data_IF_032057469432
#
_entry.id   IF_032057469432
#
_cell.length_a   1.000
_cell.length_b   1.000
_cell.length_c   1.000
_cell.angle_alpha   90.00
_cell.angle_beta   90.00
_cell.angle_gamma   90.00
#
_symmetry.space_group_name_H-M   'P 1'
#
loop_
_entity.id
_entity.type
_entity.pdbx_description
1 polymer ?
#
# COMPACT_ATOMS: atom_id res chain seq x y z
N UNK A 1 -0.25 -8.58 -2.41
CA UNK A 1 1.02 -7.55 -2.68
C UNK A 1 2.01 -8.08 -2.57
N UNK A 2 3.15 -7.03 -3.49
CA UNK A 2 4.44 -8.16 -3.86
C UNK A 2 5.72 -6.97 -3.63
N UNK A 3 7.13 -7.62 -3.44
CA UNK A 3 7.78 -7.18 -3.31
C UNK A 3 9.21 -8.00 -4.50
N UNK A 4 10.40 -7.59 -4.19
CA UNK A 4 11.52 -8.33 -4.67
C UNK A 4 11.69 -9.11 -4.57
N UNK A 5 11.29 -9.93 -2.81
CA UNK A 5 11.27 -11.14 -2.32
C UNK A 5 10.54 -12.27 -3.07
N UNK A 6 9.38 -12.09 -3.61
CA UNK A 6 8.36 -12.70 -4.42
C UNK A 6 9.22 -13.04 -5.96
N UNK A 7 10.46 -12.35 -6.13
CA UNK A 7 11.29 -13.24 -7.28
C UNK A 7 12.77 -14.08 -6.56
N UNK A 8 11.96 -15.34 -6.45
CA UNK A 8 13.79 -15.56 -6.13
C UNK A 8 14.55 -16.32 -7.21
N UNK A 9 16.31 -15.70 -7.03
CA UNK A 9 16.66 -15.84 -8.64
C UNK A 9 16.65 -15.08 -9.33
N UNK A 10 15.83 -13.90 -9.15
CA UNK A 10 14.91 -13.12 -10.60
C UNK A 10 14.37 -13.57 -11.21
N UNK A 11 13.18 -14.63 -10.69
CA UNK A 11 12.42 -15.39 -11.53
C UNK A 11 11.22 -14.08 -11.30
N UNK A 12 10.32 -14.33 -12.47
CA UNK A 12 9.38 -13.06 -13.10
C UNK A 12 8.19 -13.83 -12.92
N UNK A 13 7.38 -13.08 -12.11
CA UNK A 13 6.05 -13.88 -11.29
C UNK A 13 5.39 -13.77 -13.16
N UNK A 14 4.46 -14.80 -13.17
CA UNK A 14 3.87 -14.81 -14.36
C UNK A 14 2.38 -14.23 -13.86
N UNK A 15 2.22 -12.67 -14.83
CA UNK A 15 0.73 -12.71 -13.85
C UNK A 15 -0.32 -12.70 -15.06
N UNK A 16 -0.11 -12.89 -16.11
CA UNK A 16 -1.08 -13.83 -17.13
C UNK A 16 -2.08 -15.11 -15.81
N UNK A 17 -0.77 -16.04 -15.22
CA UNK A 17 -1.69 -17.23 -14.31
C UNK A 17 -2.01 -16.30 -13.11
N UNK A 18 -1.48 -15.51 -12.31
CA UNK A 18 -2.43 -14.63 -11.75
C UNK A 18 -3.48 -13.77 -11.94
N UNK A 19 -4.00 -13.48 -12.97
CA UNK A 19 -4.98 -12.86 -13.71
C UNK A 19 -5.83 -14.30 -13.84
N UNK A 20 -5.38 -15.28 -14.13
CA UNK A 20 -6.31 -16.53 -14.35
C UNK A 20 -6.97 -17.19 -13.21
N UNK A 21 -6.21 -16.74 -11.63
CA UNK A 21 -6.40 -17.16 -10.66
C UNK A 21 -7.34 -16.21 -9.99
N UNK A 22 -7.81 -15.39 -11.08
CA UNK A 22 -8.87 -14.75 -10.33
C UNK A 22 -8.94 -13.38 -10.08
N UNK A 23 -7.45 -13.08 -9.83
CA UNK A 23 -6.93 -11.85 -8.69
C UNK A 23 -7.37 -10.78 -10.10
N UNK A 24 -8.13 -9.48 -9.25
CA UNK A 24 -8.65 -8.47 -10.16
C UNK A 24 -7.33 -6.96 -9.75
N UNK A 25 -6.88 -6.90 -8.75
CA UNK A 25 -5.66 -5.80 -8.79
C UNK A 25 -4.64 -6.33 -7.83
N UNK A 26 -3.29 -6.00 -7.99
CA UNK A 26 -2.17 -6.48 -7.34
C UNK A 26 -1.29 -4.64 -6.91
N UNK A 27 -0.96 -4.77 -6.05
CA UNK A 27 -0.11 -3.50 -5.18
C UNK A 27 1.08 -4.05 -5.21
N UNK A 28 2.10 -3.24 -5.75
CA UNK A 28 3.63 -3.47 -5.84
C UNK A 28 4.93 -2.03 -5.27
N UNK A 29 5.89 -3.23 -4.76
CA UNK A 29 6.30 -2.05 -3.83
C UNK A 29 6.98 -1.24 -5.04
N UNK A 30 6.97 0.06 -4.70
CA UNK A 30 8.02 0.48 -5.69
C UNK A 30 9.27 0.91 -5.11
N UNK A 31 9.11 1.71 -4.41
CA UNK A 31 10.33 2.29 -3.31
C UNK A 31 10.41 1.80 -1.70
N UNK A 32 12.03 2.44 -1.52
CA UNK A 32 11.67 2.52 0.02
C UNK A 32 12.83 3.51 0.45
N UNK A 33 12.53 3.94 1.67
CA UNK A 33 13.22 5.22 2.00
C UNK A 33 13.92 6.03 0.86
N UNK A 34 15.33 6.25 1.22
CA UNK A 34 15.46 7.94 0.43
C UNK A 34 15.93 7.36 -1.40
N UNK A 35 16.82 6.18 -1.50
CA UNK A 35 17.17 5.66 -2.63
C UNK A 35 16.40 4.23 -2.86
N UNK A 36 15.95 3.78 -2.54
CA UNK A 36 16.03 2.02 -2.76
C UNK A 36 14.37 2.02 -3.86
N UNK A 37 14.85 1.57 -5.23
CA UNK A 37 13.81 1.17 -6.20
C UNK A 37 13.91 -0.55 -6.14
N UNK A 38 12.41 -1.23 -5.88
CA UNK A 38 12.07 -2.52 -6.31
C UNK A 38 12.67 -2.74 -7.75
N UNK A 39 14.19 -3.76 -8.04
CA UNK A 39 14.68 -4.21 -9.09
C UNK A 39 13.27 -4.34 -9.91
N UNK A 40 12.35 -5.07 -9.58
CA UNK A 40 11.33 -5.71 -10.56
C UNK A 40 10.18 -5.17 -10.72
N UNK A 41 10.07 -3.76 -10.28
CA UNK A 41 9.01 -2.57 -10.11
C UNK A 41 8.83 -1.98 -11.66
N UNK A 42 9.60 -2.24 -12.42
CA UNK A 42 8.97 -1.55 -13.64
C UNK A 42 8.47 -2.87 -14.77
N UNK A 43 8.82 -3.73 -14.26
CA UNK A 43 8.67 -5.20 -14.74
C UNK A 43 7.30 -5.69 -14.50
N UNK A 44 7.04 -5.74 -13.12
CA UNK A 44 5.95 -5.94 -12.66
C UNK A 44 5.16 -5.17 -13.10
N UNK A 45 4.92 -3.52 -12.76
CA UNK A 45 3.97 -3.04 -13.54
C UNK A 45 3.35 -2.96 -14.49
N UNK A 46 4.20 -3.04 -15.62
CA UNK A 46 3.95 -3.68 -17.14
C UNK A 46 3.26 -4.69 -17.29
N UNK A 47 3.96 -5.78 -16.88
CA UNK A 47 3.72 -7.01 -16.90
C UNK A 47 1.93 -7.37 -16.27
N UNK A 48 1.59 -6.48 -15.01
CA UNK A 48 0.49 -6.55 -14.48
C UNK A 48 -0.83 -5.79 -15.05
N UNK A 49 -0.42 -5.16 -15.76
CA UNK A 49 -1.22 -4.29 -16.74
C UNK A 49 -1.52 -4.94 -17.79
N UNK A 50 -0.59 -5.46 -18.57
CA UNK A 50 -0.80 -6.13 -19.58
C UNK A 50 -1.44 -7.35 -19.35
N UNK A 51 -1.53 -7.87 -18.38
CA UNK A 51 -2.53 -8.98 -17.41
C UNK A 51 -3.90 -8.45 -17.46
N UNK A 52 -3.92 -7.24 -17.77
CA UNK A 52 -5.82 -6.69 -17.44
C UNK A 52 -5.79 -6.88 -15.28
N UNK A 53 -4.78 -6.36 -14.82
CA UNK A 53 -4.79 -5.82 -13.03
C UNK A 53 -5.07 -4.29 -13.31
N UNK A 54 -5.86 -4.36 -12.10
CA UNK A 54 -5.39 -2.83 -11.29
C UNK A 54 -4.14 -2.69 -10.67
N UNK A 55 -3.59 -1.90 -10.99
CA UNK A 55 -2.31 -1.96 -10.33
C UNK A 55 -2.31 -0.93 -9.62
N UNK A 56 -1.78 -1.12 -7.91
CA UNK A 56 -1.20 -0.53 -7.01
C UNK A 56 0.62 -0.15 -6.83
N UNK A 57 0.73 0.36 -6.24
CA UNK A 57 2.36 0.51 -5.75
C UNK A 57 2.14 1.43 -4.44
N UNK A 58 3.19 0.88 -3.65
CA UNK A 58 3.78 1.04 -1.81
C UNK A 58 4.59 1.78 -1.91
N UNK A 59 4.95 2.59 -1.05
CA UNK A 59 6.73 3.08 -0.46
C UNK A 59 6.91 2.69 0.96
N UNK A 60 7.32 1.90 1.10
CA UNK A 60 7.78 1.50 2.64
C UNK A 60 9.05 3.14 3.42
N UNK A 61 8.07 3.10 4.16
CA UNK A 61 8.32 4.23 5.04
C UNK A 61 9.85 4.07 5.73
N UNK A 62 10.68 5.12 5.69
CA UNK A 62 12.10 4.92 6.70
C UNK A 62 11.56 6.23 7.64
N UNK A 63 11.12 6.12 8.74
CA UNK A 63 10.86 7.98 9.31
C UNK A 63 12.27 8.51 9.94
N UNK A 64 12.98 7.59 10.03
CA UNK A 64 14.13 8.08 10.61
C UNK A 64 14.92 9.43 9.97
N UNK A 65 14.82 9.31 8.35
CA UNK A 65 15.14 10.31 7.16
C UNK A 65 13.72 11.09 7.21
N UNK A 66 14.01 12.38 6.18
CA UNK A 66 13.23 13.27 5.70
C UNK A 66 11.92 12.57 4.86
N UNK A 67 10.86 12.89 4.76
CA UNK A 67 9.34 12.65 4.85
C UNK A 67 9.25 13.34 3.56
N UNK A 68 10.24 14.44 2.76
CA UNK A 68 10.22 15.34 1.89
C UNK A 68 10.32 14.67 0.72
N UNK A 69 12.05 14.20 1.35
CA UNK A 69 12.61 13.59 0.38
C UNK A 69 12.23 12.13 -0.16
N UNK A 70 11.62 11.17 1.09
CA UNK A 70 11.07 9.85 0.47
C UNK A 70 10.24 10.31 -0.56
N UNK A 71 9.10 11.45 -0.18
CA UNK A 71 8.36 11.43 -1.15
C UNK A 71 8.39 12.22 -2.35
N UNK A 72 9.10 12.79 -2.64
CA UNK A 72 9.93 13.32 -4.18
C UNK A 72 10.36 11.97 -4.68
N UNK A 73 11.46 11.36 -4.08
CA UNK A 73 11.83 9.93 -4.25
C UNK A 73 10.57 8.71 -4.94
N UNK A 74 9.91 8.87 -4.22
CA UNK A 74 8.76 7.71 -4.70
C UNK A 74 7.63 8.59 -5.97
N UNK A 75 7.50 9.80 -5.96
CA UNK A 75 6.68 10.58 -7.09
C UNK A 75 7.84 10.62 -8.38
N UNK A 76 8.71 10.49 -8.09
CA UNK A 76 9.97 10.70 -9.33
C UNK A 76 9.80 9.12 -10.20
N UNK A 77 9.71 8.06 -9.81
CA UNK A 77 9.41 6.49 -9.75
C UNK A 77 7.90 6.66 -10.37
N UNK A 78 7.07 6.77 -9.72
CA UNK A 78 5.84 6.78 -10.23
C UNK A 78 5.90 7.71 -11.47
N UNK A 79 6.22 8.66 -11.59
CA UNK A 79 5.91 9.71 -12.61
C UNK A 79 6.10 8.66 -14.16
N UNK A 80 7.73 7.42 -13.99
CA UNK A 80 7.90 6.87 -15.17
C UNK A 80 6.74 5.89 -15.54
N UNK A 81 6.00 5.71 -14.84
CA UNK A 81 5.41 4.28 -15.13
C UNK A 81 2.99 4.46 -14.46
N UNK A 82 3.11 5.87 -13.77
CA UNK A 82 1.80 5.54 -13.73
C UNK A 82 0.41 6.33 -15.29
N UNK A 83 -0.81 5.58 -14.46
CA UNK A 83 -1.86 6.09 -15.34
C UNK A 83 -2.94 6.62 -14.27
N UNK A 84 -4.29 7.28 -14.87
CA UNK A 84 -5.22 7.32 -13.99
C UNK A 84 -5.82 6.46 -13.62
N UNK A 85 -5.30 4.81 -14.23
CA UNK A 85 -6.29 3.68 -13.89
C UNK A 85 -5.52 3.21 -13.07
N UNK A 86 -4.95 3.37 -12.42
CA UNK A 86 -3.70 2.62 -11.05
C UNK A 86 -4.72 3.31 -10.14
N UNK A 87 -4.36 2.35 -8.83
CA UNK A 87 -4.39 3.17 -7.47
C UNK A 87 -4.12 3.89 -6.85
N UNK A 88 -4.29 5.08 -5.93
CA UNK A 88 -3.64 5.75 -5.87
C UNK A 88 -2.13 5.11 -5.22
N UNK A 89 -1.67 5.86 -4.65
CA UNK A 89 -0.13 5.79 -4.55
C UNK A 89 -0.50 5.29 -2.88
N UNK A 90 0.20 4.69 -2.04
CA UNK A 90 0.24 4.12 -0.74
C UNK A 90 1.48 4.59 0.31
N UNK A 91 1.11 4.45 1.43
CA UNK A 91 1.83 4.99 2.42
C UNK A 91 2.34 3.68 3.23
N UNK A 92 2.96 2.51 3.01
CA UNK A 92 3.57 1.58 4.14
C UNK A 92 4.74 2.61 5.26
N UNK A 93 3.84 2.11 6.48
CA UNK A 93 3.94 2.61 7.62
C UNK A 93 3.96 1.32 8.85
N UNK A 94 5.33 0.78 8.89
CA UNK A 94 5.29 -0.32 10.22
C UNK A 94 6.84 0.10 10.66
N UNK A 95 7.40 1.08 10.42
CA UNK A 95 8.68 1.39 11.36
C UNK A 95 8.11 2.74 12.23
N UNK A 96 8.83 3.40 13.26
CA UNK A 96 9.05 4.88 14.00
C UNK A 96 9.98 5.34 13.31
N UNK A 97 11.50 4.80 13.19
CA UNK A 97 12.48 5.24 12.82
C UNK A 97 12.96 5.69 14.04
N UNK A 98 12.68 5.52 15.36
CA UNK A 98 13.00 6.12 16.59
C UNK A 98 12.23 7.49 17.12
N UNK A 99 11.05 7.81 16.04
CA UNK A 99 10.45 9.00 16.35
C UNK A 99 9.28 8.57 17.86
N UNK A 100 9.16 9.73 18.61
CA UNK A 100 8.09 9.34 19.43
C UNK A 100 7.29 9.73 18.54
N UNK A 101 5.47 9.50 19.22
CA UNK A 101 4.25 9.29 18.32
C UNK A 101 4.08 10.76 17.93
N UNK A 102 3.68 11.60 18.76
CA UNK A 102 3.85 12.83 18.10
C UNK A 102 4.89 13.38 17.42
N UNK A 103 5.67 12.88 17.05
CA UNK A 103 7.11 13.39 15.73
C UNK A 103 6.24 12.25 14.41
N UNK A 104 6.53 11.57 14.94
CA UNK A 104 5.57 10.32 13.76
C UNK A 104 4.77 11.07 13.26
N UNK A 105 3.30 11.52 13.83
CA UNK A 105 2.55 11.86 13.33
C UNK A 105 2.72 13.25 12.75
N UNK A 106 3.65 13.79 12.47
CA UNK A 106 4.14 15.17 11.81
C UNK A 106 4.97 14.52 10.70
N UNK A 107 5.84 13.80 10.68
CA UNK A 107 6.35 13.10 9.88
C UNK A 107 5.20 12.26 9.28
N UNK A 108 4.30 11.84 9.09
CA UNK A 108 3.21 11.24 8.04
C UNK A 108 2.30 12.20 7.68
N UNK A 109 2.25 13.38 8.25
CA UNK A 109 1.27 14.42 7.62
C UNK A 109 2.11 15.19 6.50
N UNK A 110 3.37 14.99 7.31
CA UNK A 110 4.41 16.26 5.71
C UNK A 110 4.31 14.78 4.58
N UNK A 111 5.10 13.64 4.88
CA UNK A 111 5.00 12.37 3.74
C UNK A 111 3.33 12.91 2.74
N UNK A 112 2.61 12.62 3.64
CA UNK A 112 0.89 12.38 2.85
C UNK A 112 0.85 13.80 1.82
N UNK A 113 1.06 14.79 2.84
CA UNK A 113 0.80 16.15 2.11
C UNK A 113 1.25 16.49 1.11
N UNK A 114 2.85 16.20 0.88
CA UNK A 114 3.51 16.14 -0.51
C UNK A 114 3.80 15.25 -1.00
N UNK A 115 2.83 14.06 -1.19
CA UNK A 115 2.56 13.46 -2.02
C UNK A 115 1.44 13.59 -2.77
N UNK A 116 0.21 13.54 -2.16
CA UNK A 116 -0.76 13.98 -2.38
C UNK A 116 -0.81 15.31 -3.51
N UNK A 117 0.01 16.12 -3.28
CA UNK A 117 0.21 17.80 -4.28
C UNK A 117 1.05 16.94 -5.18
N UNK A 118 2.33 16.04 -5.50
CA UNK A 118 3.21 15.75 -6.77
C UNK A 118 2.46 15.02 -7.71
N UNK A 119 1.61 13.88 -7.11
CA UNK A 119 0.49 12.81 -7.57
C UNK A 119 -1.06 13.43 -7.87
N UNK A 120 -1.47 14.31 -7.18
CA UNK A 120 -3.01 14.76 -7.55
C UNK A 120 -3.60 14.15 -6.82
N UNK A 121 -3.30 13.05 -6.47
CA UNK A 121 -4.57 11.54 -5.59
C UNK A 121 -4.48 11.75 -4.16
N UNK A 122 -4.93 11.11 -3.13
CA UNK A 122 -5.19 10.80 -2.14
C UNK A 122 -4.48 9.94 -1.29
N UNK A 123 -3.73 9.92 -0.84
CA UNK A 123 -2.43 8.27 -0.51
C UNK A 123 -3.25 7.72 0.54
N UNK A 124 -2.93 6.31 -0.13
CA UNK A 124 -3.72 5.32 1.22
C UNK A 124 -2.62 5.24 1.96
N UNK A 125 -3.09 5.02 3.47
CA UNK A 125 -2.61 4.85 4.25
C UNK A 125 -2.04 3.01 4.82
N UNK A 126 -1.47 2.28 4.40
CA UNK A 126 -1.52 0.87 4.92
C UNK A 126 -0.29 0.71 6.56
N UNK A 127 -1.53 0.20 7.39
CA UNK A 127 -0.93 -0.12 8.94
C UNK A 127 -1.44 -1.01 9.49
N UNK A 128 -0.20 -1.98 10.28
CA UNK A 128 -1.16 -2.66 11.33
C UNK A 128 -1.78 -2.28 11.93
N UNK A 129 -3.10 -2.52 13.16
CA UNK A 129 -4.02 -2.08 14.44
C UNK A 129 -3.27 -2.00 15.48
N UNK A 130 -2.24 -2.88 15.57
CA UNK A 130 -1.37 -2.43 16.65
C UNK A 130 -0.60 -1.23 16.67
N UNK A 131 0.52 -0.85 15.51
CA UNK A 131 1.32 -0.40 15.17
C UNK A 131 1.01 1.13 15.35
N UNK A 132 -0.68 1.37 14.64
CA UNK A 132 -1.21 2.69 14.79
C UNK A 132 -1.97 3.13 16.20
N UNK A 133 -2.20 1.91 16.86
CA UNK A 133 -2.82 2.09 18.61
C UNK A 133 -1.18 2.67 19.63
N UNK A 134 -0.18 2.29 19.21
CA UNK A 134 0.74 2.59 20.01
C UNK A 134 1.45 3.25 19.75
N UNK A 135 2.63 2.84 18.31
CA UNK A 135 3.07 4.49 17.71
C UNK A 135 3.03 5.61 17.13
N UNK A 136 1.82 5.52 16.55
CA UNK A 136 1.15 6.45 16.38
C UNK A 136 -0.14 7.29 17.57
N UNK A 137 0.22 6.84 18.78
CA UNK A 137 -0.86 7.05 19.62
C UNK A 137 -2.01 7.08 19.55
N UNK A 138 -2.59 6.45 18.89
CA UNK A 138 -3.86 5.92 17.84
C UNK A 138 -4.89 7.51 17.63
N UNK A 139 -4.17 8.34 17.19
CA UNK A 139 -4.37 9.62 16.43
C UNK A 139 -5.67 9.46 15.39
N UNK A 140 -6.60 10.23 15.49
CA UNK A 140 -8.08 10.67 14.53
C UNK A 140 -7.52 11.63 13.48
N UNK A 141 -6.48 11.84 13.54
CA UNK A 141 -6.37 12.77 12.57
C UNK A 141 -6.37 12.90 11.22
N UNK A 142 -5.78 11.14 10.70
CA UNK A 142 -6.38 10.80 9.43
C UNK A 142 -7.01 9.84 9.14
N UNK A 143 -8.63 9.71 9.63
CA UNK A 143 -9.55 9.01 10.02
C UNK A 143 -10.26 8.88 8.47
N UNK A 144 -10.05 10.32 7.52
CA UNK A 144 -10.53 10.74 6.62
C UNK A 144 -10.03 10.41 5.42
N UNK A 145 -8.75 9.52 5.63
CA UNK A 145 -7.65 8.88 4.54
C UNK A 145 -8.19 7.64 4.11
N UNK A 146 -7.92 7.02 3.09
CA UNK A 146 -8.25 5.21 2.51
C UNK A 146 -7.29 4.92 3.23
N UNK A 147 -7.88 3.72 4.04
CA UNK A 147 -6.84 2.82 5.11
C UNK A 147 -6.73 1.17 4.53
N UNK A 148 -5.44 0.65 4.06
CA UNK A 148 -4.99 -0.67 4.25
C UNK A 148 -4.74 -0.96 5.41
N UNK A 149 -5.62 -1.92 5.97
CA UNK A 149 -5.17 -2.50 7.30
C UNK A 149 -5.21 -3.98 7.41
N UNK A 150 -3.26 -4.05 7.88
CA UNK A 150 -2.86 -5.69 8.00
C UNK A 150 -3.18 -6.11 9.42
N UNK A 151 -4.58 -7.03 9.29
CA UNK A 151 -4.93 -7.79 10.34
C UNK A 151 -5.29 -9.29 9.81
N UNK A 152 -4.35 -10.13 10.48
CA UNK A 152 -4.49 -11.22 10.01
C UNK A 152 -5.14 -12.25 11.26
N UNK A 153 -6.27 -11.73 11.53
CA UNK A 153 -7.52 -12.50 12.36
C UNK A 153 -8.07 -13.80 12.35
N UNK A 154 -7.97 -14.37 10.99
CA UNK A 154 -8.65 -14.97 10.66
C UNK A 154 -10.37 -15.15 10.26
N UNK A 155 -10.92 -14.07 10.14
CA UNK A 155 -12.04 -13.58 10.30
C UNK A 155 -12.35 -13.38 8.63
N UNK A 156 -13.68 -12.25 8.40
CA UNK A 156 -14.06 -12.45 6.92
C UNK A 156 -13.97 -11.02 7.35
N UNK A 157 -13.45 -10.24 8.43
CA UNK A 157 -13.40 -8.58 7.96
C UNK A 157 -12.38 -8.11 8.83
N UNK A 158 -11.28 -6.90 9.25
CA UNK A 158 -10.60 -6.49 9.97
C UNK A 158 -11.40 -6.61 11.97
N UNK A 159 -10.53 -6.72 12.67
CA UNK A 159 -11.27 -6.31 14.00
C UNK A 159 -11.32 -4.94 13.80
N UNK A 160 -12.84 -4.65 14.72
CA UNK A 160 -13.49 -3.83 14.83
C UNK A 160 -13.67 -3.20 16.85
N UNK A 161 -13.83 -2.52 16.57
CA UNK A 161 -13.39 -0.73 16.16
C UNK A 161 -11.88 -0.67 15.39
N UNK A 162 -11.96 -0.38 14.03
CA UNK A 162 -10.88 0.05 13.78
C UNK A 162 -10.00 0.82 14.11
N UNK A 163 -8.43 1.03 14.37
CA UNK A 163 -7.62 2.28 15.06
C UNK A 163 -7.95 3.71 14.58
N UNK A 164 -7.58 4.66 15.38
CA UNK A 164 -7.26 5.93 14.85
C UNK A 164 -8.72 6.15 14.16
N UNK A 165 -10.26 6.09 14.82
CA UNK A 165 -11.16 6.37 14.39
C UNK A 165 -11.57 6.38 13.02
N UNK A 166 -11.13 5.80 12.44
CA UNK A 166 -11.50 5.11 10.79
C UNK A 166 -12.94 4.34 11.10
N UNK A 167 -14.31 4.39 10.90
CA UNK A 167 -15.21 3.83 10.17
C UNK A 167 -15.44 2.46 9.12
N UNK A 168 -14.27 3.02 7.95
CA UNK A 168 -14.00 1.97 7.02
C UNK A 168 -12.96 2.01 6.76
N UNK A 169 -12.73 0.87 5.89
CA UNK A 169 -11.53 0.16 5.76
C UNK A 169 -11.46 0.44 4.31
N UNK A 170 -10.28 0.76 3.53
CA UNK A 170 -10.15 -0.15 1.84
C UNK A 170 -10.12 -1.09 1.14
N UNK A 171 -8.83 -0.98 1.79
CA UNK A 171 -8.17 -2.75 1.66
C UNK A 171 -7.82 -3.56 2.66
N UNK A 172 -7.98 -4.75 3.14
CA UNK A 172 -7.83 -5.27 3.79
C UNK A 172 -6.72 -6.55 3.97
N UNK A 173 -5.49 -6.48 4.30
CA UNK A 173 -4.49 -7.51 4.32
C UNK A 173 -4.82 -8.66 5.30
N UNK A 174 -5.36 -9.94 4.97
CA UNK A 174 -5.57 -10.85 5.73
C UNK A 174 -5.05 -12.16 5.83
N UNK A 175 -3.85 -12.10 5.52
CA UNK A 175 -2.91 -13.00 5.64
C UNK A 175 -1.26 -12.43 4.70
N UNK A 176 -0.27 -12.82 5.25
CA UNK A 176 0.97 -12.90 5.01
C UNK A 176 1.52 -14.39 3.96
N UNK A 177 0.48 -15.48 4.09
CA UNK A 177 1.55 -16.29 3.93
C UNK A 177 0.43 -16.90 2.77
N UNK A 178 -0.19 -16.58 1.80
CA UNK A 178 -1.05 -17.06 0.89
C UNK A 178 -0.62 -17.82 -0.51
N UNK A 179 -1.19 -17.94 -1.26
CA UNK A 179 -0.95 -18.69 -2.69
C UNK A 179 -1.58 -18.54 -3.38
N UNK A 180 -0.76 -17.90 -4.89
CA UNK A 180 -1.38 -17.71 -6.37
C UNK A 180 -0.91 -18.25 -7.44
N UNK A 181 -1.56 -18.74 -8.01
CA UNK A 181 -1.06 -19.50 -9.43
C UNK A 181 -0.08 -18.29 -9.97
N UNK A 182 1.25 -18.47 -10.61
CA UNK A 182 1.56 -17.61 -10.91
C UNK A 182 3.49 -16.91 -10.38
N UNK A 183 3.32 -16.83 -8.71
CA UNK A 183 3.89 -16.46 -7.99
C UNK A 183 4.38 -17.62 -7.16
N UNK A 184 5.65 -17.95 -7.14
CA UNK A 184 6.46 -19.01 -6.92
C UNK A 184 6.77 -19.27 -5.17
N UNK A 185 6.57 -17.96 -4.38
CA UNK A 185 6.98 -17.49 -2.93
C UNK A 185 5.34 -17.59 -2.24
N UNK A 186 5.25 -17.60 -0.85
CA UNK A 186 4.47 -17.24 -0.29
C UNK A 186 3.73 -15.34 -0.63
N UNK A 187 2.25 -15.00 -0.51
CA UNK A 187 2.19 -13.63 -1.29
C UNK A 187 1.27 -13.41 0.22
N UNK A 188 1.27 -11.71 0.11
CA UNK A 188 0.25 -11.02 1.28
C UNK A 188 -1.04 -11.13 0.15
N UNK A 189 -2.17 -11.49 0.77
CA UNK A 189 -3.45 -11.68 0.37
C UNK A 189 -4.52 -10.12 0.73
N UNK A 190 -4.70 -9.58 -0.06
CA UNK A 190 -5.81 -8.15 -0.09
C UNK A 190 -7.13 -8.43 -0.36
N UNK A 191 -8.25 -7.79 0.17
CA UNK A 191 -9.67 -7.72 -0.74
C UNK A 191 -9.85 -6.25 -0.51
N UNK A 192 -10.57 -5.97 -1.43
CA UNK A 192 -10.74 -4.46 -1.30
C UNK A 192 -12.47 -4.46 -0.88
N UNK A 193 -12.84 -3.67 -0.03
CA UNK A 193 -14.27 -3.11 0.25
C UNK A 193 -14.85 -2.35 -0.71
N UNK A 194 -15.85 -3.17 -1.61
CA UNK A 194 -16.92 -2.72 -2.66
C UNK A 194 -17.77 -2.27 -2.01
N UNK A 195 -18.07 -1.99 -0.93
CA UNK A 195 -19.19 -1.03 -0.37
C UNK A 195 -18.76 0.59 -0.87
N UNK A 196 -17.79 1.03 -1.18
CA UNK A 196 -17.13 2.25 -1.95
C UNK A 196 -18.27 2.87 -3.29
N UNK A 197 -18.74 1.17 -4.00
CA UNK A 197 -19.12 1.72 -5.23
C UNK A 197 -20.63 2.11 -5.70
N UNK A 198 -21.36 2.13 -4.31
CA UNK A 198 -22.66 2.54 -4.58
C UNK A 198 -23.01 4.19 -4.20
N UNK A 199 -22.40 4.74 -3.60
CA UNK A 199 -22.42 6.39 -3.14
C UNK A 199 -22.43 7.33 -4.66
N UNK A 200 -21.53 6.57 -5.36
CA UNK A 200 -21.31 8.01 -6.36
C UNK A 200 -21.98 7.59 -7.72
N UNK A 201 -23.06 6.82 -8.09
CA UNK A 201 -23.91 6.49 -8.97
C UNK A 201 -25.15 7.73 -9.03
N UNK A 202 -25.59 8.23 -7.74
CA UNK A 202 -26.96 8.80 -7.66
C UNK A 202 -26.94 10.66 -7.81
N UNK A 203 -25.84 10.81 -8.03
CA UNK A 203 -25.96 12.82 -8.17
C UNK A 203 -25.89 13.02 -9.36
#
# INVERSE_FOLDING_TARGET
>A
DVASHQHPGSMAIDWARVKAAGQQFAIVKATEGLSYVNPHYQEDSTSMRAAGLIRGTYHYALPQYSAILQTQHYAAVLATNTTSLDLPPALDLEETGGLSPAALQIWVRAFLTTLDKLTGRQTIIYVSPGFWRYQMGNTTEFSERPLWIADYNGGTSPTMPLPGGWTKWTFWQYTGNGSVDGVATPIDLNTFCLLYTSDAADE
#
